data_IF_091646844499
#
_entry.id   IF_091646844499
#
_cell.length_a   1.000
_cell.length_b   1.000
_cell.length_c   1.000
_cell.angle_alpha   90.00
_cell.angle_beta   90.00
_cell.angle_gamma   90.00
#
_symmetry.space_group_name_H-M   'P 1'
#
loop_
_entity.id
_entity.type
_entity.pdbx_description
1 polymer ?
#
# COMPACT_ATOMS: atom_id res chain seq x y z
N UNK A 1 22.39 9.82 5.32
CA UNK A 1 22.68 9.74 3.71
C UNK A 1 22.06 8.15 3.39
N UNK A 2 22.37 7.06 3.51
CA UNK A 2 22.01 5.90 2.40
C UNK A 2 20.96 5.26 2.49
N UNK A 3 19.72 5.18 3.52
CA UNK A 3 18.83 5.14 3.73
C UNK A 3 17.98 6.17 2.66
N UNK A 4 18.17 7.53 2.97
CA UNK A 4 17.17 8.42 1.47
C UNK A 4 17.44 7.87 0.34
N UNK A 5 18.76 8.01 0.02
CA UNK A 5 19.26 6.97 -1.60
C UNK A 5 18.57 5.68 -1.52
N UNK A 6 18.11 4.62 -0.74
CA UNK A 6 17.78 3.51 -1.18
C UNK A 6 16.04 3.72 -1.49
N UNK A 7 15.62 4.37 -0.40
CA UNK A 7 13.91 5.32 -1.30
C UNK A 7 13.83 5.99 -2.32
N UNK A 8 14.54 7.26 -2.41
CA UNK A 8 14.69 8.22 -3.79
C UNK A 8 14.63 7.06 -5.07
N UNK A 9 16.04 6.93 -5.01
CA UNK A 9 16.33 6.10 -6.81
C UNK A 9 14.97 5.21 -7.01
N UNK A 10 14.60 4.44 -6.33
CA UNK A 10 13.41 3.68 -6.94
C UNK A 10 12.16 4.61 -7.05
N UNK A 11 12.03 5.54 -6.48
CA UNK A 11 10.73 6.00 -6.62
C UNK A 11 10.83 6.90 -7.75
N UNK A 12 12.14 8.27 -7.58
CA UNK A 12 12.06 8.68 -8.78
C UNK A 12 11.51 7.21 -10.25
N UNK A 13 12.71 6.59 -10.19
CA UNK A 13 12.86 5.79 -11.08
C UNK A 13 11.05 5.80 -11.44
N UNK A 14 10.44 5.29 -10.78
CA UNK A 14 8.77 4.78 -10.96
C UNK A 14 8.22 6.11 -11.81
N UNK A 15 8.32 7.30 -10.79
CA UNK A 15 7.81 8.40 -11.31
C UNK A 15 7.98 8.68 -13.01
N UNK A 16 9.39 8.19 -13.53
CA UNK A 16 10.00 8.48 -14.61
C UNK A 16 9.74 7.63 -15.87
N UNK A 17 9.28 6.16 -15.13
CA UNK A 17 9.19 5.35 -16.64
C UNK A 17 7.70 5.11 -16.61
N UNK A 18 6.88 5.86 -15.62
CA UNK A 18 5.33 5.54 -15.33
C UNK A 18 4.83 3.95 -14.83
N UNK A 19 5.93 3.43 -14.31
CA UNK A 19 5.62 1.91 -13.84
C UNK A 19 6.27 1.64 -12.46
N UNK A 20 5.56 0.59 -11.84
CA UNK A 20 5.83 0.28 -10.64
C UNK A 20 6.12 -0.63 -10.58
N UNK A 21 7.56 -1.85 -9.49
CA UNK A 21 7.74 -2.98 -9.64
C UNK A 21 6.13 -3.83 -9.09
N UNK A 22 6.02 -5.13 -9.93
CA UNK A 22 4.82 -5.95 -9.59
C UNK A 22 4.90 -5.92 -7.82
N UNK A 23 5.74 -6.48 -6.98
CA UNK A 23 5.72 -6.69 -5.54
C UNK A 23 5.05 -5.62 -5.02
N UNK A 24 5.18 -4.26 -5.70
CA UNK A 24 4.19 -2.71 -5.09
C UNK A 24 2.90 -3.00 -5.17
N UNK A 25 2.37 -3.65 -6.47
CA UNK A 25 1.06 -4.07 -6.93
C UNK A 25 0.31 -4.73 -6.15
N UNK A 26 0.87 -5.84 -5.43
CA UNK A 26 0.78 -6.85 -4.54
C UNK A 26 0.31 -6.61 -3.40
N UNK A 27 -0.88 -7.09 -3.02
CA UNK A 27 -1.67 -6.73 -1.92
C UNK A 27 -2.00 -7.78 -0.95
N UNK A 28 -1.69 -8.17 0.78
CA UNK A 28 -2.41 -9.29 1.59
C UNK A 28 -3.54 -9.07 1.47
N UNK A 29 -4.55 -9.83 1.43
CA UNK A 29 -5.80 -9.73 1.57
C UNK A 29 -5.96 -10.26 2.83
N UNK A 30 -6.71 -9.08 4.29
CA UNK A 30 -6.66 -9.71 5.38
C UNK A 30 -8.38 -9.77 5.83
N UNK A 31 -9.10 -10.96 6.56
CA UNK A 31 -10.53 -10.89 6.66
C UNK A 31 -10.24 -9.91 8.05
N UNK A 32 -10.91 -8.59 8.29
CA UNK A 32 -10.86 -8.61 9.51
C UNK A 32 -12.48 -7.94 10.40
N UNK A 33 -13.01 -8.86 10.99
CA UNK A 33 -13.54 -8.82 11.82
C UNK A 33 -14.72 -7.19 12.50
N UNK A 34 -15.52 -7.37 12.36
CA UNK A 34 -16.36 -6.17 12.23
C UNK A 34 -16.62 -5.76 14.11
N UNK A 35 -16.54 -6.82 14.39
CA UNK A 35 -16.78 -6.45 16.03
C UNK A 35 -18.37 -6.47 16.50
N UNK A 36 -19.15 -7.26 15.52
CA UNK A 36 -20.89 -7.59 15.76
C UNK A 36 -21.55 -8.44 14.70
N UNK A 37 -22.25 -9.04 15.11
CA UNK A 37 -22.44 -10.27 14.88
C UNK A 37 -22.24 -11.36 15.66
N UNK A 38 -22.43 -12.94 14.63
CA UNK A 38 -21.81 -13.77 15.02
C UNK A 38 -20.35 -13.57 14.19
N UNK A 39 -19.53 -14.73 14.95
CA UNK A 39 -17.85 -14.79 14.32
C UNK A 39 -17.53 -15.91 13.58
N UNK A 40 -18.93 -16.85 13.17
CA UNK A 40 -18.83 -17.75 12.23
C UNK A 40 -19.57 -17.35 11.07
N UNK A 41 -20.63 -16.21 10.70
CA UNK A 41 -20.99 -15.55 9.42
C UNK A 41 -19.71 -15.06 9.07
N UNK A 42 -19.16 -14.99 7.82
CA UNK A 42 -18.25 -14.91 6.68
C UNK A 42 -18.82 -13.06 6.82
N UNK A 43 -20.19 -12.98 6.29
CA UNK A 43 -20.53 -11.44 6.55
C UNK A 43 -20.56 -10.62 7.43
N UNK A 44 -19.99 -11.31 8.41
CA UNK A 44 -19.58 -10.27 9.79
C UNK A 44 -18.05 -9.91 9.27
N UNK A 45 -17.60 -10.00 8.31
CA UNK A 45 -15.85 -9.81 8.02
C UNK A 45 -16.32 -8.59 7.09
N UNK A 46 -14.69 -7.99 7.25
CA UNK A 46 -14.45 -7.31 5.51
C UNK A 46 -13.13 -7.62 5.53
N UNK A 47 -13.06 -7.39 3.93
CA UNK A 47 -11.76 -7.26 3.21
C UNK A 47 -10.96 -5.98 3.63
N UNK A 48 -9.80 -6.53 3.69
CA UNK A 48 -8.62 -5.46 4.01
C UNK A 48 -7.76 -5.88 3.07
N UNK A 49 -6.89 -4.88 1.90
CA UNK A 49 -5.90 -4.93 1.25
C UNK A 49 -4.76 -4.54 2.16
N UNK A 50 -3.60 -5.17 2.75
CA UNK A 50 -2.46 -4.43 3.77
C UNK A 50 -1.45 -4.62 2.26
N UNK A 51 -1.19 -3.81 2.11
CA UNK A 51 -0.03 -2.94 0.79
C UNK A 51 1.61 -3.36 1.52
N UNK A 52 2.17 -3.76 0.50
CA UNK A 52 3.76 -3.55 1.03
C UNK A 52 3.75 -2.25 1.40
N UNK A 53 5.28 -1.84 2.24
CA UNK A 53 5.75 -0.41 3.17
C UNK A 53 6.13 0.62 1.91
N UNK A 54 6.52 -0.08 1.00
CA UNK A 54 7.33 0.74 -0.48
C UNK A 54 5.87 1.48 -0.94
N UNK A 55 5.40 0.76 -0.91
CA UNK A 55 4.20 1.02 -1.95
C UNK A 55 3.19 2.26 -0.91
N UNK A 56 2.57 1.96 0.19
CA UNK A 56 2.41 2.70 1.44
C UNK A 56 3.21 4.25 1.18
N UNK A 57 4.17 4.03 1.20
CA UNK A 57 4.76 5.60 1.30
C UNK A 57 4.93 6.44 -0.10
N UNK A 58 5.18 5.80 -1.09
CA UNK A 58 5.29 5.88 -2.26
C UNK A 58 3.80 6.99 -2.51
N UNK A 59 2.91 6.02 -2.69
CA UNK A 59 1.48 6.49 -2.35
C UNK A 59 1.30 8.04 -1.88
N UNK A 60 1.23 7.74 -0.59
CA UNK A 60 1.44 8.47 0.53
C UNK A 60 2.53 10.14 0.02
N UNK A 61 3.42 10.11 -0.57
CA UNK A 61 4.24 11.09 -1.05
C UNK A 61 3.68 12.00 -2.95
N UNK A 62 3.39 10.76 -3.34
CA UNK A 62 2.54 11.16 -4.65
C UNK A 62 0.81 11.93 -4.22
N UNK A 63 0.68 11.48 -3.19
CA UNK A 63 -0.59 11.89 -2.82
C UNK A 63 -0.95 13.41 -1.97
N UNK A 64 0.39 13.39 -1.36
CA UNK A 64 0.75 15.20 -0.84
C UNK A 64 1.32 15.72 -2.23
N UNK A 65 1.55 15.17 -3.45
CA UNK A 65 1.93 16.40 -4.48
C UNK A 65 0.79 16.54 -5.58
N UNK A 66 -0.30 15.61 -5.04
CA UNK A 66 -1.32 15.74 -6.34
C UNK A 66 -2.46 16.80 -5.42
N UNK A 67 -2.87 16.29 -3.99
CA UNK A 67 -3.74 17.36 -3.13
C UNK A 67 -3.37 18.51 -2.67
N UNK A 68 -1.88 18.80 -3.01
CA UNK A 68 -1.62 19.98 -2.08
C UNK A 68 -1.37 21.18 -3.73
#
# INVERSE_FOLDING_TARGET
TKLITFITIPFNGCIQNSSLPDEWKCAVLTPLYRKKGDTDDINNYRGILVLPQKAKVFEKLISSQIVD
#
